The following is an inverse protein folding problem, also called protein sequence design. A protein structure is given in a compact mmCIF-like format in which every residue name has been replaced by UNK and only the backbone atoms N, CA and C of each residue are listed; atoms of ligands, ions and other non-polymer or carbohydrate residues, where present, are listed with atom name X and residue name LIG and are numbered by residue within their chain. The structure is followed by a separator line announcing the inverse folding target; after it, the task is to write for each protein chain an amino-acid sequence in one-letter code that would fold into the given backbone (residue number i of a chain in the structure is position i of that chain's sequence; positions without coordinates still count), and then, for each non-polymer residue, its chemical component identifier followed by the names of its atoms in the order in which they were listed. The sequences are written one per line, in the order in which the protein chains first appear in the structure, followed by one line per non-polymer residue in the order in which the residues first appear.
data_IF_359429868696
#
_entry.id   IF_359429868696
#
_cell.length_a   1.000
_cell.length_b   1.000
_cell.length_c   1.000
_cell.angle_alpha   90.00
_cell.angle_beta   90.00
_cell.angle_gamma   90.00
#
_symmetry.space_group_name_H-M   'P 1'
#
loop_
_entity.id
_entity.type
_entity.pdbx_description
1 polymer ?
#
# COMPACT_ATOMS: atom_id res chain seq x y z
N UNK A 1 -15.72 -3.19 -14.22
CA UNK A 1 -14.96 -4.04 -12.78
C UNK A 1 -14.47 -5.71 -13.63
N UNK A 2 -14.63 -6.58 -13.84
CA UNK A 2 -14.55 -7.76 -14.47
C UNK A 2 -13.89 -7.74 -15.43
N UNK A 3 -14.48 -6.44 -16.58
CA UNK A 3 -13.66 -6.27 -18.01
C UNK A 3 -11.79 -5.92 -17.72
N UNK A 4 -12.22 -4.71 -16.47
CA UNK A 4 -11.07 -3.41 -16.05
C UNK A 4 -9.89 -4.92 -15.89
N UNK A 5 -10.58 -5.33 -14.62
CA UNK A 5 -9.28 -6.56 -14.28
C UNK A 5 -9.02 -7.54 -15.16
N UNK A 6 -9.94 -8.14 -15.71
CA UNK A 6 -9.57 -8.75 -17.19
C UNK A 6 -8.22 -8.20 -17.94
N UNK A 7 -8.64 -6.61 -18.37
CA UNK A 7 -7.50 -5.96 -19.17
C UNK A 7 -6.17 -5.74 -18.40
N UNK A 8 -6.15 -5.17 -17.23
CA UNK A 8 -5.40 -5.10 -16.01
C UNK A 8 -3.96 -6.43 -16.02
N UNK A 9 -4.60 -7.49 -16.01
CA UNK A 9 -4.03 -9.03 -16.20
C UNK A 9 -3.67 -8.94 -17.46
N UNK A 10 -4.08 -8.77 -18.39
CA UNK A 10 -3.20 -8.76 -20.32
C UNK A 10 -2.59 -7.88 -20.11
N UNK A 11 -2.89 -6.49 -19.59
CA UNK A 11 -1.79 -4.92 -19.64
C UNK A 11 -0.41 -5.83 -19.64
N UNK A 12 -0.22 -6.25 -17.92
CA UNK A 12 0.82 -6.48 -17.01
C UNK A 12 1.38 -8.20 -17.85
N UNK A 13 1.20 -9.01 -18.72
CA UNK A 13 1.57 -10.00 -19.45
C UNK A 13 1.15 -10.84 -18.28
N UNK A 14 -0.20 -11.23 -16.96
CA UNK A 14 -0.21 -12.12 -16.60
C UNK A 14 -1.52 -12.90 -16.65
N UNK A 15 -0.91 -14.55 -17.03
CA UNK A 15 -2.06 -15.58 -17.47
C UNK A 15 -2.56 -15.91 -15.66
N UNK A 16 -4.07 -15.55 -15.35
CA UNK A 16 -4.53 -16.14 -14.32
C UNK A 16 -5.15 -17.90 -14.58
N UNK A 17 -4.76 -18.31 -15.83
CA UNK A 17 -4.94 -19.69 -16.25
C UNK A 17 -4.01 -20.57 -15.73
N UNK A 18 -2.43 -19.84 -15.61
CA UNK A 18 -1.25 -20.40 -15.72
C UNK A 18 -1.33 -21.35 -14.00
N UNK A 19 -0.46 -21.80 -14.29
CA UNK A 19 -0.13 -23.40 -12.66
C UNK A 19 0.73 -22.17 -11.87
N UNK A 20 0.54 -21.83 -10.68
CA UNK A 20 1.11 -21.15 -9.76
C UNK A 20 2.65 -21.60 -9.82
N UNK A 21 2.82 -22.47 -10.28
CA UNK A 21 4.41 -23.08 -10.15
C UNK A 21 4.87 -22.24 -11.26
N UNK A 22 4.54 -22.22 -12.35
CA UNK A 22 4.81 -21.40 -13.53
C UNK A 22 5.07 -20.06 -13.51
N UNK A 23 4.18 -19.71 -12.55
CA UNK A 23 4.09 -17.83 -12.81
C UNK A 23 5.20 -17.59 -11.89
N UNK A 24 5.96 -18.48 -10.81
CA UNK A 24 6.64 -18.33 -9.38
C UNK A 24 7.88 -18.50 -10.40
N UNK A 25 7.92 -19.57 -10.64
CA UNK A 25 9.80 -19.98 -12.30
C UNK A 25 9.87 -18.72 -12.43
N UNK A 26 8.83 -17.68 -13.31
CA UNK A 26 8.52 -17.01 -14.45
C UNK A 26 9.10 -15.72 -13.61
N UNK A 27 8.32 -15.68 -12.25
CA UNK A 27 8.29 -13.94 -11.58
C UNK A 27 9.29 -14.06 -10.36
N UNK A 28 9.80 -15.34 -10.35
CA UNK A 28 10.71 -15.35 -8.87
C UNK A 28 12.18 -14.61 -8.98
N UNK A 29 12.64 -14.37 -10.06
CA UNK A 29 13.40 -13.41 -10.86
C UNK A 29 12.92 -11.98 -10.27
N UNK A 30 12.18 -11.83 -10.63
CA UNK A 30 11.93 -10.16 -10.92
C UNK A 30 10.86 -9.73 -9.93
N UNK A 31 10.69 -10.57 -8.63
CA UNK A 31 10.52 -10.00 -7.23
C UNK A 31 10.72 -8.71 -7.02
N UNK A 32 9.73 -7.84 -7.03
CA UNK A 32 9.51 -6.41 -6.52
C UNK A 32 9.59 -5.80 -7.94
N UNK A 33 9.76 -6.69 -9.03
CA UNK A 33 10.17 -5.08 -10.24
C UNK A 33 9.01 -4.72 -11.05
N UNK A 34 8.66 -3.65 -11.31
CA UNK A 34 7.65 -3.20 -11.96
C UNK A 34 7.40 -4.07 -13.48
N UNK A 35 6.55 -4.90 -13.49
CA UNK A 35 5.75 -5.92 -14.50
C UNK A 35 5.13 -4.80 -15.70
N UNK A 36 4.85 -3.80 -15.43
CA UNK A 36 4.24 -2.53 -15.95
C UNK A 36 4.95 -1.70 -16.81
N UNK A 37 4.93 -1.18 -17.42
CA UNK A 37 5.69 0.04 -18.21
C UNK A 37 6.32 0.70 -17.14
N UNK A 38 7.50 1.07 -17.21
CA UNK A 38 8.19 2.28 -16.54
C UNK A 38 7.60 3.39 -16.92
N UNK A 39 7.28 4.20 -16.01
CA UNK A 39 6.82 5.31 -15.66
C UNK A 39 8.33 5.94 -15.09
N UNK A 40 8.58 7.04 -15.46
CA UNK A 40 9.40 7.90 -14.47
C UNK A 40 8.76 8.48 -13.61
N UNK A 41 9.82 8.46 -12.40
CA UNK A 41 9.40 9.07 -11.19
C UNK A 41 9.52 10.78 -11.70
N UNK A 42 8.80 11.70 -11.11
CA UNK A 42 7.88 12.89 -11.73
C UNK A 42 7.00 13.30 -12.56
N UNK A 43 6.60 11.92 -13.50
CA UNK A 43 5.95 12.37 -14.65
C UNK A 43 4.56 12.99 -13.84
N UNK A 44 4.17 13.92 -14.56
CA UNK A 44 2.18 14.13 -14.09
C UNK A 44 1.29 12.89 -14.23
N UNK A 45 0.38 12.90 -13.09
CA UNK A 45 -0.33 11.46 -13.27
C UNK A 45 -1.07 11.35 -14.80
N UNK A 46 -1.34 12.81 -15.06
CA UNK A 46 -1.96 12.77 -16.02
C UNK A 46 -1.66 12.37 -17.47
N UNK A 47 -0.22 12.33 -17.71
CA UNK A 47 0.66 11.68 -18.65
C UNK A 47 1.42 10.18 -18.14
N UNK A 48 1.11 9.70 -17.02
CA UNK A 48 1.45 8.56 -16.47
C UNK A 48 1.27 7.24 -17.26
N UNK A 49 0.06 7.27 -17.73
CA UNK A 49 -0.52 5.72 -18.56
C UNK A 49 -1.30 6.23 -19.67
N UNK A 50 -1.05 5.64 -20.64
CA UNK A 50 -2.12 5.63 -21.96
C UNK A 50 -3.27 5.45 -22.06
N UNK A 51 -3.64 6.42 -22.92
CA UNK A 51 -5.28 6.74 -22.69
C UNK A 51 -6.28 5.40 -23.28
N UNK A 52 -6.93 5.03 -22.32
CA UNK A 52 -7.78 3.60 -22.63
C UNK A 52 -7.10 2.40 -22.04
N UNK A 53 -5.85 2.62 -21.46
CA UNK A 53 -5.47 1.29 -21.05
C UNK A 53 -5.94 0.89 -19.53
N UNK A 54 -6.46 -0.30 -19.21
CA UNK A 54 -6.28 -0.72 -17.28
C UNK A 54 -6.42 0.50 -16.94
N UNK A 55 -5.26 0.70 -16.73
CA UNK A 55 -4.38 1.59 -15.57
C UNK A 55 -4.98 3.04 -15.85
N UNK A 56 -5.24 3.80 -16.66
CA UNK A 56 -5.67 4.74 -17.08
C UNK A 56 -7.57 4.79 -17.01
N UNK A 57 -8.02 3.92 -17.46
CA UNK A 57 -9.64 3.33 -16.32
C UNK A 57 -9.84 3.72 -15.48
N UNK A 58 -8.55 2.82 -14.34
CA UNK A 58 -9.12 2.84 -12.96
C UNK A 58 -8.70 3.97 -12.68
N UNK A 59 -7.46 5.01 -12.99
CA UNK A 59 -6.91 6.13 -12.06
C UNK A 59 -8.21 7.28 -12.23
N UNK A 60 -8.18 7.32 -13.14
CA UNK A 60 -9.40 8.24 -14.26
C UNK A 60 -10.48 8.08 -13.80
N UNK A 61 -11.14 7.05 -13.39
CA UNK A 61 -12.78 6.78 -12.49
C UNK A 61 -12.86 7.48 -12.13
N UNK A 62 -13.97 8.42 -12.44
CA UNK A 62 -14.88 9.59 -11.43
C UNK A 62 -14.64 9.45 -10.06
N UNK A 63 -14.61 8.28 -9.54
CA UNK A 63 -14.57 8.56 -8.28
C UNK A 63 -13.27 8.29 -7.10
N UNK A 64 -12.06 7.50 -8.28
CA UNK A 64 -10.53 7.41 -7.72
C UNK A 64 -10.41 8.91 -7.92
N UNK A 65 -10.16 9.61 -9.79
CA UNK A 65 -9.90 10.87 -10.01
C UNK A 65 -10.28 11.89 -8.50
N UNK A 66 -11.95 11.91 -8.20
CA UNK A 66 -12.16 12.92 -7.48
C UNK A 66 -11.31 12.73 -6.25
N UNK A 67 -10.91 11.53 -5.48
CA UNK A 67 -10.35 11.29 -4.57
C UNK A 67 -8.30 11.97 -4.62
N UNK A 68 -8.67 11.46 -5.72
CA UNK A 68 -6.92 11.92 -5.76
C UNK A 68 -6.71 13.69 -5.95
N UNK A 69 -7.58 14.04 -6.44
CA UNK A 69 -7.34 15.45 -6.57
C UNK A 69 -7.82 16.39 -5.45
N UNK A 70 -8.86 15.44 -4.12
CA UNK A 70 -9.00 15.98 -3.22
C UNK A 70 -8.20 15.95 -2.19
N UNK A 71 -6.94 15.06 -2.26
CA UNK A 71 -6.17 14.12 -1.16
C UNK A 71 -4.51 15.52 -1.44
N UNK A 72 -4.67 15.11 -3.03
CA UNK A 72 -2.97 15.75 -3.68
C UNK A 72 -3.26 16.42 -4.48
N UNK A 73 -4.23 16.70 -5.10
CA UNK A 73 -4.61 17.35 -6.67
C UNK A 73 -4.01 16.53 -7.97
N UNK A 74 -4.90 16.56 -8.85
CA UNK A 74 -4.96 16.22 -9.96
C UNK A 74 -3.47 16.71 -11.07
N UNK A 75 -2.82 17.65 -10.56
CA UNK A 75 -1.64 17.68 -10.85
C UNK A 75 -0.69 17.48 -10.12
N UNK A 76 -0.88 16.35 -9.15
CA UNK A 76 0.37 15.52 -8.67
C UNK A 76 1.19 14.82 -9.70
N UNK A 77 2.54 14.40 -9.00
CA UNK A 77 3.23 13.79 -9.51
C UNK A 77 3.16 12.40 -9.46
N UNK A 78 3.44 10.95 -9.87
CA UNK A 78 4.21 9.97 -9.87
C UNK A 78 5.65 10.22 -8.90
N UNK A 79 5.39 9.26 -7.59
CA UNK A 79 6.42 9.05 -7.56
C UNK A 79 7.01 7.92 -7.91
N UNK A 80 6.83 6.45 -7.30
CA UNK A 80 6.78 5.29 -8.05
C UNK A 80 5.87 4.84 -8.15
N UNK A 81 5.56 3.24 -9.08
CA UNK A 81 4.85 2.13 -8.95
C UNK A 81 5.24 1.13 -9.05
N UNK A 82 4.42 0.13 -9.09
CA UNK A 82 4.95 -1.20 -8.91
C UNK A 82 4.20 -2.65 -8.88
N UNK A 83 4.06 -3.78 -9.29
CA UNK A 83 3.23 -5.04 -8.85
C UNK A 83 3.92 -5.44 -7.75
N UNK A 84 3.04 -5.74 -6.87
CA UNK A 84 3.26 -6.99 -5.50
C UNK A 84 2.83 -7.77 -5.82
N UNK A 85 3.63 -8.83 -5.99
CA UNK A 85 3.22 -10.38 -5.77
C UNK A 85 3.43 -11.02 -4.68
N UNK A 86 2.62 -11.86 -4.27
CA UNK A 86 3.09 -12.70 -3.24
C UNK A 86 2.64 -14.07 -2.87
N UNK A 87 3.36 -14.88 -3.35
CA UNK A 87 3.47 -16.03 -3.30
C UNK A 87 2.82 -16.94 -2.00
N UNK A 88 1.95 -18.09 -2.26
CA UNK A 88 2.06 -19.14 -1.63
C UNK A 88 2.77 -19.14 -0.35
N UNK A 89 3.14 -19.66 1.03
CA UNK A 89 3.74 -19.13 1.57
C UNK A 89 4.92 -20.39 1.52
N UNK A 90 4.66 -21.78 1.25
CA UNK A 90 5.16 -22.92 0.79
C UNK A 90 6.54 -22.87 0.00
N UNK A 91 6.53 -21.68 -0.96
CA UNK A 91 7.67 -21.53 -1.89
C UNK A 91 8.85 -20.03 -1.47
N UNK A 92 7.99 -19.92 -0.01
CA UNK A 92 9.42 -18.79 1.24
C UNK A 92 9.87 -19.78 1.67
N UNK A 93 10.19 -21.34 1.90
CA UNK A 93 10.45 -22.63 2.61
C UNK A 93 11.94 -22.53 2.55
N UNK A 94 12.52 -21.95 3.17
CA UNK A 94 13.78 -22.50 3.18
C UNK A 94 14.57 -21.52 2.47
N UNK A 95 14.18 -20.29 2.07
CA UNK A 95 15.17 -19.38 1.36
C UNK A 95 15.42 -17.85 1.96
N UNK A 96 16.68 -17.75 1.79
CA UNK A 96 17.41 -17.30 3.03
C UNK A 96 17.36 -15.51 2.50
N UNK A 97 16.68 -15.55 1.37
CA UNK A 97 16.69 -14.15 0.76
C UNK A 97 15.48 -13.66 0.31
N UNK A 98 14.41 -14.58 0.46
CA UNK A 98 12.90 -14.07 0.27
C UNK A 98 12.17 -14.54 1.87
N UNK A 99 11.00 -13.10 2.00
CA UNK A 99 10.78 -13.10 3.29
C UNK A 99 9.39 -13.36 2.70
N UNK A 100 8.65 -14.57 3.57
CA UNK A 100 6.78 -14.66 3.59
C UNK A 100 6.13 -13.36 3.89
N UNK A 101 6.82 -12.60 4.61
CA UNK A 101 5.87 -11.35 5.35
C UNK A 101 6.70 -10.00 5.08
N UNK A 102 5.99 -9.28 4.77
CA UNK A 102 6.84 -8.31 5.32
C UNK A 102 6.25 -7.20 6.40
N UNK A 103 7.25 -7.02 7.50
CA UNK A 103 7.04 -6.04 8.34
C UNK A 103 6.36 -4.85 8.57
N UNK A 104 5.89 -4.26 9.72
CA UNK A 104 5.06 -2.90 9.78
C UNK A 104 6.49 -2.16 9.54
N UNK A 105 6.34 -1.09 8.59
CA UNK A 105 7.05 0.49 8.47
C UNK A 105 5.90 1.46 7.38
N UNK A 106 7.17 2.08 7.74
CA UNK A 106 6.03 3.71 6.69
C UNK A 106 6.95 3.40 5.54
N UNK A 107 6.57 4.07 4.10
CA UNK A 107 7.43 4.06 2.99
C UNK A 107 8.04 4.88 3.16
N UNK A 108 7.70 6.44 3.66
CA UNK A 108 8.70 7.68 3.60
C UNK A 108 8.13 8.11 5.58
N UNK A 109 9.36 8.60 5.76
CA UNK A 109 9.03 9.70 6.98
C UNK A 109 8.80 11.13 6.10
N UNK A 110 7.78 11.78 5.89
CA UNK A 110 6.90 12.62 5.47
C UNK A 110 6.59 13.61 6.98
N UNK A 111 6.64 14.67 6.89
CA UNK A 111 6.12 15.51 7.90
C UNK A 111 4.85 15.73 8.05
N UNK A 112 4.00 14.75 8.10
CA UNK A 112 2.21 15.20 8.29
C UNK A 112 1.79 16.24 7.82
N UNK A 113 2.46 17.48 8.22
CA UNK A 113 2.04 19.03 8.58
C UNK A 113 2.36 19.28 7.17
N UNK A 114 3.09 18.75 6.21
CA UNK A 114 3.68 19.67 5.26
C UNK A 114 3.21 19.17 3.95
N UNK A 115 3.05 17.85 4.22
CA UNK A 115 2.90 17.10 2.84
C UNK A 115 1.52 16.14 3.45
N UNK A 116 0.77 15.42 2.38
CA UNK A 116 -0.11 14.64 2.39
C UNK A 116 -0.06 13.61 1.12
N UNK A 117 0.74 12.99 1.16
CA UNK A 117 0.97 12.02 -0.09
C UNK A 117 0.59 10.50 -0.01
N UNK A 118 0.13 10.17 -0.91
CA UNK A 118 -0.67 9.25 -0.99
C UNK A 118 0.01 8.10 -1.71
N UNK A 119 -0.35 6.84 -1.21
CA UNK A 119 -0.35 5.66 -1.94
C UNK A 119 -1.74 4.93 -2.09
N UNK A 120 -1.93 4.89 -3.74
CA UNK A 120 -2.94 3.73 -3.78
C UNK A 120 -2.93 2.07 -4.49
N UNK A 121 -3.64 1.83 -4.18
CA UNK A 121 -3.68 0.33 -3.93
C UNK A 121 -4.85 -0.33 -4.69
N UNK A 122 -4.54 -1.00 -5.93
CA UNK A 122 -5.92 -1.47 -6.51
C UNK A 122 -5.71 -3.11 -6.64
N UNK A 123 -6.45 -3.56 -6.17
CA UNK A 123 -6.52 -5.54 -5.76
C UNK A 123 -7.89 -5.51 -7.15
N UNK A 124 -7.44 -6.74 -8.22
CA UNK A 124 -7.42 -6.81 -9.46
C UNK A 124 -8.83 -8.64 -8.98
N UNK A 125 -8.37 -9.11 -8.37
CA UNK A 125 -8.81 -10.43 -7.49
C UNK A 125 -9.57 -10.06 -5.97
N UNK A 126 -9.98 -10.97 -5.77
CA UNK A 126 -10.00 -11.38 -4.27
C UNK A 126 -9.22 -11.31 -3.33
N UNK A 127 -9.32 -10.25 -2.36
CA UNK A 127 -8.38 -10.84 -1.40
C UNK A 127 -8.85 -11.33 0.37
N UNK A 128 -8.64 -12.80 0.46
CA UNK A 128 -9.30 -13.55 1.65
C UNK A 128 -8.13 -13.27 2.25
N UNK A 129 -8.82 -13.56 3.92
CA UNK A 129 -8.35 -13.61 5.17
C UNK A 129 -6.69 -14.78 5.08
N UNK A 130 -6.69 -15.69 4.35
CA UNK A 130 -5.74 -16.19 4.43
C UNK A 130 -4.86 -16.16 3.12
N UNK A 131 -4.84 -15.51 2.57
CA UNK A 131 -4.02 -14.97 1.72
C UNK A 131 -3.36 -13.54 2.30
N UNK A 132 -3.23 -13.20 3.54
CA UNK A 132 -2.13 -12.23 4.41
C UNK A 132 -2.38 -10.90 3.80
N UNK A 133 -3.21 -9.92 3.35
CA UNK A 133 -3.32 -8.98 2.68
C UNK A 133 -2.66 -8.18 3.53
N UNK A 134 -2.84 -7.21 2.85
CA UNK A 134 -1.69 -5.52 3.34
C UNK A 134 -2.41 -5.57 4.97
N UNK A 135 -1.38 -5.52 5.60
CA UNK A 135 -2.06 -4.86 7.29
C UNK A 135 -1.66 -3.50 7.08
N UNK A 136 -2.08 -3.05 8.27
CA UNK A 136 -2.52 -1.71 8.28
C UNK A 136 -3.19 -1.21 9.55
N UNK A 137 -2.68 -0.12 10.07
CA UNK A 137 -2.43 0.66 11.64
C UNK A 137 -3.59 2.01 11.19
N UNK A 138 -4.66 2.01 11.29
CA UNK A 138 -5.54 3.11 11.44
C UNK A 138 -5.17 4.29 12.17
N UNK A 139 -4.90 5.84 11.65
CA UNK A 139 -4.24 7.08 12.39
C UNK A 139 -2.52 7.06 12.50
N UNK A 140 -1.95 5.94 12.38
CA UNK A 140 -0.14 5.52 12.66
C UNK A 140 0.31 6.78 11.99
N UNK A 141 -0.35 7.43 11.26
CA UNK A 141 0.40 8.14 10.10
C UNK A 141 0.63 9.69 10.52
N UNK A 142 0.07 10.37 12.09
CA UNK A 142 0.63 11.39 12.65
C UNK A 142 1.55 10.92 13.76
N UNK A 143 2.08 9.82 13.10
CA UNK A 143 3.36 9.46 13.86
C UNK A 143 4.43 9.50 13.41
N UNK A 144 5.75 9.79 13.66
CA UNK A 144 6.99 9.66 12.97
C UNK A 144 7.69 8.99 14.08
N UNK A 145 8.25 7.59 13.60
CA UNK A 145 8.79 7.05 14.25
C UNK A 145 9.91 6.27 13.56
N UNK A 146 10.97 6.03 13.96
CA UNK A 146 12.04 5.22 13.13
C UNK A 146 11.73 3.92 12.67
N UNK A 147 11.94 3.89 10.97
CA UNK A 147 11.55 2.45 10.70
C UNK A 147 12.17 0.98 11.67
N UNK A 148 13.08 1.19 12.56
CA UNK A 148 13.90 0.00 12.99
C UNK A 148 13.04 -0.52 14.43
N UNK A 149 12.33 0.56 14.78
CA UNK A 149 11.18 0.95 15.58
C UNK A 149 10.06 -0.15 15.34
N UNK A 150 9.41 0.50 14.10
CA UNK A 150 7.98 0.13 13.89
C UNK A 150 8.40 -1.33 13.69
N UNK A 151 9.53 -1.72 13.13
CA UNK A 151 9.90 -3.39 12.71
C UNK A 151 9.67 -4.03 13.61
N UNK A 152 9.80 -3.69 14.85
CA UNK A 152 9.77 -4.54 16.42
C UNK A 152 8.32 -4.63 16.41
N UNK A 153 7.38 -4.10 16.32
CA UNK A 153 5.71 -4.13 16.29
C UNK A 153 4.84 -4.97 14.79
N UNK A 154 4.80 -6.15 15.52
CA UNK A 154 4.15 -7.10 14.54
C UNK A 154 2.50 -7.53 14.96
N UNK A 155 1.98 -7.08 16.24
CA UNK A 155 1.12 -7.62 16.66
C UNK A 155 0.68 -6.24 17.29
N UNK A 156 -0.06 -5.13 16.81
CA UNK A 156 -0.49 -4.07 17.54
C UNK A 156 -1.91 -4.13 17.56
N UNK A 157 -2.39 -3.71 18.87
CA UNK A 157 -4.00 -3.36 18.69
C UNK A 157 -4.45 -2.45 17.85
N UNK A 158 -5.31 -3.06 17.16
CA UNK A 158 -6.39 -1.94 16.65
C UNK A 158 -5.88 -2.31 14.70
N UNK A 159 -4.66 -3.16 14.82
CA UNK A 159 -4.04 -3.21 13.31
C UNK A 159 -5.39 -4.04 12.41
N UNK A 160 -5.66 -3.78 11.35
CA UNK A 160 -6.61 -4.28 10.47
C UNK A 160 -5.33 -5.18 9.44
N UNK A 161 -6.18 -5.78 8.29
CA UNK A 161 -5.57 -6.60 7.46
C UNK A 161 -7.03 -6.30 6.40
N UNK A 162 -6.71 -5.74 5.27
CA UNK A 162 -7.26 -5.84 4.19
C UNK A 162 -7.67 -6.83 2.91
N UNK A 163 -8.96 -7.43 3.11
CA UNK A 163 -9.29 -8.27 3.12
C UNK A 163 -11.00 -7.94 2.19
N UNK A 164 -10.76 -8.22 0.86
CA UNK A 164 -11.77 -7.40 -0.45
C UNK A 164 -12.15 -7.54 -1.59
N UNK A 165 -12.72 -7.97 -2.21
CA UNK A 165 -13.59 -7.89 -3.39
C UNK A 165 -12.40 -7.69 -4.63
N UNK A 166 -12.32 -7.89 -5.78
CA UNK A 166 -11.71 -8.33 -6.67
C UNK A 166 -12.43 -6.15 -7.03
N UNK A 167 -11.42 -5.99 -7.70
CA UNK A 167 -11.81 -4.08 -8.16
C UNK A 167 -11.80 -3.13 -7.15
N UNK A 168 -11.42 -3.66 -5.81
CA UNK A 168 -11.45 -2.69 -4.24
C UNK A 168 -10.09 -1.58 -4.67
N UNK A 169 -9.91 -0.68 -4.50
CA UNK A 169 -8.90 0.75 -4.75
C UNK A 169 -8.94 1.22 -3.04
N UNK A 170 -7.88 0.83 -2.76
CA UNK A 170 -7.60 1.46 -1.36
C UNK A 170 -6.93 2.68 -1.13
N UNK A 171 -6.69 3.66 -0.81
CA UNK A 171 -6.67 5.26 -1.05
C UNK A 171 -5.33 5.15 0.57
N UNK A 172 -4.41 4.87 0.88
CA UNK A 172 -3.36 5.59 2.48
C UNK A 172 -2.69 6.74 2.11
N UNK A 173 -2.57 7.13 3.25
CA UNK A 173 -1.59 8.24 3.54
C UNK A 173 0.11 7.10 3.95
N UNK A 174 0.91 8.12 2.87
CA UNK A 174 2.28 7.53 2.83
C UNK A 174 3.04 6.60 4.37
N UNK A 175 2.57 7.98 5.17
CA UNK A 175 3.30 7.39 6.34
C UNK A 175 2.73 5.91 7.10
N UNK A 176 1.33 5.84 6.65
CA UNK A 176 0.67 4.64 7.57
C UNK A 176 1.58 3.27 7.63
N UNK A 177 1.33 3.16 8.96
CA UNK A 177 2.19 2.00 9.12
C UNK A 177 1.52 0.79 9.00
N UNK A 178 2.16 0.07 7.73
CA UNK A 178 1.81 -1.18 6.96
C UNK A 178 2.75 -2.23 6.76
N UNK A 179 2.27 -3.28 6.40
CA UNK A 179 2.99 -4.25 6.11
C UNK A 179 2.38 -5.69 5.24
N UNK A 180 3.05 -6.67 4.72
CA UNK A 180 2.19 -7.56 4.18
C UNK A 180 1.97 -8.89 5.10
N UNK A 181 1.11 -9.40 5.09
CA UNK A 181 0.70 -10.82 5.61
C UNK A 181 1.29 -11.82 5.48
N UNK A 182 1.33 -13.04 5.91
CA UNK A 182 1.59 -14.14 5.19
C UNK A 182 0.73 -14.57 4.42
N UNK A 183 1.11 -15.18 2.88
CA UNK A 183 -0.16 -16.16 2.42
C UNK A 183 -0.19 -17.39 2.37
N UNK A 184 -0.72 -17.80 3.52
CA UNK A 184 -1.19 -19.37 3.45
C UNK A 184 -2.22 -19.44 2.39
N UNK A 185 -2.69 -19.53 1.54
CA UNK A 185 -3.74 -19.98 0.25
C UNK A 185 -2.81 -20.69 -0.39
N UNK A 186 -3.35 -21.55 -1.33
CA UNK A 186 -2.57 -21.65 -2.76
C UNK A 186 -2.77 -20.96 -3.97
N UNK A 187 -3.41 -19.81 -3.61
CA UNK A 187 -3.29 -19.01 -4.56
C UNK A 187 -2.55 -17.68 -4.49
N UNK A 188 -1.79 -16.90 -5.45
CA UNK A 188 -1.14 -15.99 -6.07
C UNK A 188 -1.93 -15.17 -4.85
N UNK A 189 -1.23 -13.79 -4.23
CA UNK A 189 -1.61 -12.22 -4.23
C UNK A 189 -1.02 -11.09 -4.83
N UNK A 190 -1.70 -10.47 -5.47
CA UNK A 190 -0.71 -9.43 -6.13
C UNK A 190 -2.15 -8.28 -5.71
N UNK A 191 -0.99 -6.78 -6.28
CA UNK A 191 -1.77 -5.60 -6.30
C UNK A 191 -0.34 -4.60 -7.23
N UNK A 192 -1.54 -3.85 -7.69
CA UNK A 192 -0.99 -2.77 -8.36
C UNK A 192 -0.73 -1.39 -7.33
N UNK A 193 -0.03 -1.20 -7.05
CA UNK A 193 0.79 0.11 -6.29
C UNK A 193 0.70 1.13 -6.97
N UNK A 194 0.72 2.90 -6.73
CA UNK A 194 1.47 3.94 -7.39
C UNK A 194 1.38 4.70 -5.94
N UNK A 195 2.19 5.39 -5.96
CA UNK A 195 2.72 6.68 -5.26
C UNK A 195 2.54 7.86 -5.67
N UNK A 196 1.80 8.78 -5.02
CA UNK A 196 1.59 10.33 -5.50
C UNK A 196 2.14 11.03 -4.43
N UNK A 197 2.65 12.24 -4.98
CA UNK A 197 2.64 13.28 -4.55
C UNK A 197 2.51 14.94 -5.34
N UNK A 198 1.85 15.70 -4.05
CA UNK A 198 1.31 17.06 -4.56
C UNK A 198 2.58 17.64 -4.75
N UNK A 199 2.56 18.40 -6.64
CA UNK A 199 3.52 19.23 -6.83
C UNK A 199 3.34 20.70 -6.13
N UNK A 200 2.27 21.03 -4.96
CA UNK A 200 2.68 22.43 -4.62
C UNK A 200 2.51 22.17 -2.63
N UNK A 201 2.59 23.34 -2.21
CA UNK A 201 2.88 22.78 -0.68
C UNK A 201 1.24 23.10 -0.24
N UNK A 202 0.52 22.04 -0.15
CA UNK A 202 -0.67 22.19 0.69
C UNK A 202 -1.16 22.98 1.85
N UNK A 203 -1.87 23.09 1.87
CA UNK A 203 -2.95 24.10 3.52
C UNK A 203 -3.56 22.35 4.14
N UNK A 204 -2.95 21.87 4.86
CA UNK A 204 -3.35 20.64 5.55
C UNK A 204 -5.18 21.54 6.69
N UNK A 205 -5.88 20.48 6.91
CA UNK A 205 -6.90 20.81 7.44
C UNK A 205 -6.70 20.44 8.76
N UNK A 206 -5.41 20.01 9.31
CA UNK A 206 -5.12 19.90 10.98
C UNK A 206 -3.87 21.51 11.47
N UNK A 207 -3.60 21.49 12.44
CA UNK A 207 -2.81 22.22 12.66
C UNK A 207 -2.53 21.49 13.63
N UNK A 208 -0.43 21.84 13.56
CA UNK A 208 0.07 20.91 14.97
C UNK A 208 -0.07 21.43 16.15
N UNK A 209 -1.23 22.57 16.39
CA UNK A 209 -1.51 21.80 17.75
C UNK A 209 -2.42 20.91 18.20
N UNK A 210 -3.13 20.64 17.19
CA UNK A 210 -4.25 19.09 17.36
C UNK A 210 -3.34 18.06 17.32
N UNK A 211 -2.32 17.82 16.19
CA UNK A 211 -1.30 16.82 16.52
C UNK A 211 -0.30 16.42 17.60
N UNK A 212 -0.45 17.85 17.93
CA UNK A 212 0.57 18.07 19.65
C UNK A 212 0.09 17.75 20.50
N UNK A 213 -1.21 17.99 20.79
CA UNK A 213 -1.80 17.87 21.54
C UNK A 213 -2.57 16.31 21.89
N UNK A 214 -2.85 15.62 20.51
CA UNK A 214 -3.36 14.26 20.65
C UNK A 214 -1.86 13.31 20.82
N UNK A 215 -0.73 13.76 20.82
CA UNK A 215 0.50 13.02 21.13
C UNK A 215 0.37 13.06 22.68
N UNK A 216 0.02 13.79 23.32
CA UNK A 216 -0.16 13.56 24.77
C UNK A 216 -0.89 12.51 25.23
N UNK A 217 -2.09 12.16 24.70
CA UNK A 217 -2.98 10.74 24.93
C UNK A 217 -2.44 9.62 23.71
N UNK A 218 -1.81 9.48 23.60
CA UNK A 218 -0.89 8.64 22.99
C UNK A 218 -1.06 7.32 22.30
N UNK A 219 -1.51 6.65 23.44
CA UNK A 219 -1.62 5.21 23.16
C UNK A 219 -1.97 4.78 22.01
N UNK A 220 -2.52 5.18 21.08
CA UNK A 220 -3.64 4.54 20.28
C UNK A 220 -3.05 2.84 19.81
N UNK A 221 -2.21 2.89 19.99
CA UNK A 221 -1.18 1.40 19.20
C UNK A 221 -1.50 0.11 19.51
N UNK A 222 -1.01 0.40 21.09
CA UNK A 222 0.38 -0.32 22.03
C UNK A 222 -1.07 -1.13 22.73
N UNK A 223 -0.75 -1.85 22.99
CA UNK A 223 -1.44 -2.91 24.03
C UNK A 223 -1.08 -2.53 25.73
N UNK A 224 -1.99 -3.05 26.50
CA UNK A 224 -2.39 -2.93 27.75
C UNK A 224 -0.80 -3.76 28.17
N UNK A 225 -0.13 -3.09 29.40
CA UNK A 225 0.80 -4.47 29.86
C UNK A 225 2.16 -2.86 29.88
N UNK A 226 2.56 -2.17 29.08
CA UNK A 226 3.64 -1.27 29.26
C UNK A 226 2.91 0.09 29.61
N UNK A 227 2.80 0.87 30.61
CA UNK A 227 2.07 1.82 30.82
C UNK A 227 3.14 3.25 30.12
N UNK A 228 4.60 2.71 29.66
CA UNK A 228 5.08 3.84 28.57
C UNK A 228 4.81 3.93 27.45
N UNK A 229 4.54 2.75 26.72
CA UNK A 229 3.84 2.45 25.50
C UNK A 229 2.38 3.17 25.46
N UNK A 230 1.52 2.85 26.49
CA UNK A 230 0.85 3.19 26.77
C UNK A 230 0.07 5.00 26.31
N UNK A 231 1.27 5.57 27.13
CA UNK A 231 1.46 7.38 27.22
C UNK A 231 1.69 7.48 25.30
N UNK A 232 2.29 6.43 24.44
CA UNK A 232 2.38 6.66 22.77
C UNK A 232 1.00 6.47 22.24
N UNK A 233 0.54 6.00 22.91
CA UNK A 233 -0.68 5.93 21.99
C UNK A 233 -1.88 5.14 22.57
N UNK A 234 -2.67 5.42 23.09
CA UNK A 234 -3.40 4.83 23.94
C UNK A 234 -4.86 5.66 23.45
N UNK A 235 -5.14 5.90 22.47
CA UNK A 235 -7.15 6.70 22.17
C UNK A 235 -7.52 5.69 22.94
#
# INVERSE_FOLDING_TARGET
SEEINRQFLDDIGYSTNEPVDTVYDHYSRIMQKSVIPIVKAGTPLTKSYDKGTALDKIIFNPKVSGAIDSLVGLDCVLDHHFLHITFPSKYYKGSKTRKMSQGNHQDSTINVNKSFDIQLFYFPHEVTKEMGGTRYIPGSHFRVVSEAAIARYQNIKGQKHVVCQAGTIIIMHMNIWHGAGVNNSDKIRYAFKIRLMPTKKQELLWTDKILYDDQKNDAIYWTDGNKKLNNIGTI
#
